data_IF_594644385542
#
_entry.id   IF_594644385542
#
_cell.length_a   1.000
_cell.length_b   1.000
_cell.length_c   1.000
_cell.angle_alpha   90.00
_cell.angle_beta   90.00
_cell.angle_gamma   90.00
#
_symmetry.space_group_name_H-M   'P 1'
#
loop_
_entity.id
_entity.type
_entity.pdbx_description
1 polymer ?
2 non-polymer ?
3 non-polymer ?
4 water ?
#
# COMPACT_ATOMS: atom_id res chain seq x y z
N UNK A 4 -8.37 29.95 4.09
CA UNK A 4 -8.91 28.59 3.73
C UNK A 4 -8.14 27.51 4.50
N UNK A 5 -8.76 26.79 5.47
CA UNK A 5 -7.99 26.00 6.44
C UNK A 5 -7.37 24.75 5.80
N UNK A 6 -6.26 24.24 6.36
CA UNK A 6 -5.58 23.04 5.82
C UNK A 6 -6.38 21.82 6.24
N UNK A 7 -6.56 20.80 5.37
CA UNK A 7 -7.37 19.66 5.77
C UNK A 7 -6.69 18.77 6.81
N UNK A 8 -7.52 18.11 7.62
CA UNK A 8 -7.12 17.12 8.65
C UNK A 8 -7.29 15.72 8.08
N UNK A 9 -8.11 15.58 7.04
CA UNK A 9 -8.41 14.29 6.37
C UNK A 9 -8.68 14.53 4.88
N UNK A 10 -8.27 13.59 4.04
CA UNK A 10 -8.56 13.60 2.59
C UNK A 10 -9.15 12.25 2.22
N UNK A 11 -9.76 12.19 1.05
CA UNK A 11 -10.19 10.90 0.55
C UNK A 11 -9.35 10.59 -0.67
N UNK A 12 -9.03 9.32 -0.80
CA UNK A 12 -8.13 8.80 -1.85
C UNK A 12 -8.88 7.65 -2.52
N UNK A 13 -8.95 7.73 -3.83
CA UNK A 13 -9.43 6.67 -4.74
C UNK A 13 -8.21 5.90 -5.27
N UNK A 14 -8.28 4.57 -5.13
CA UNK A 14 -7.31 3.63 -5.71
C UNK A 14 -8.08 2.80 -6.73
N UNK A 15 -7.60 2.76 -7.96
CA UNK A 15 -8.14 1.86 -8.98
C UNK A 15 -7.08 0.92 -9.48
N UNK A 16 -7.41 -0.33 -9.71
CA UNK A 16 -6.51 -1.29 -10.40
C UNK A 16 -7.33 -1.97 -11.50
N UNK A 17 -6.78 -2.01 -12.70
CA UNK A 17 -7.45 -2.65 -13.83
C UNK A 17 -6.40 -3.23 -14.75
N UNK A 18 -6.49 -4.53 -14.95
CA UNK A 18 -5.75 -5.19 -16.03
C UNK A 18 -6.64 -5.10 -17.28
N UNK A 19 -6.18 -4.34 -18.23
CA UNK A 19 -6.99 -3.94 -19.41
C UNK A 19 -6.97 -5.06 -20.48
N UNK A 20 -6.17 -6.10 -20.33
CA UNK A 20 -6.14 -7.19 -21.31
C UNK A 20 -5.73 -6.71 -22.70
N UNK A 21 -4.89 -5.68 -22.77
CA UNK A 21 -4.30 -5.16 -24.03
C UNK A 21 -5.43 -4.76 -25.00
N UNK A 22 -6.55 -4.25 -24.47
CA UNK A 22 -7.68 -3.78 -25.27
C UNK A 22 -7.97 -2.36 -24.86
N UNK A 23 -8.38 -1.47 -25.78
CA UNK A 23 -8.82 -0.15 -25.35
C UNK A 23 -10.07 -0.24 -24.49
N UNK A 24 -10.27 0.77 -23.63
CA UNK A 24 -11.43 0.77 -22.75
C UNK A 24 -12.68 1.11 -23.55
N UNK A 25 -13.86 0.85 -22.97
CA UNK A 25 -15.10 1.34 -23.56
C UNK A 25 -15.19 2.85 -23.37
N UNK A 26 -16.21 3.45 -23.97
CA UNK A 26 -16.29 4.92 -24.03
C UNK A 26 -16.67 5.47 -22.64
N UNK A 27 -17.37 4.69 -21.81
CA UNK A 27 -17.73 5.16 -20.47
C UNK A 27 -17.10 4.26 -19.40
N UNK A 28 -16.33 4.84 -18.48
CA UNK A 28 -15.72 4.08 -17.36
C UNK A 28 -15.99 4.81 -16.04
N UNK A 29 -16.96 5.74 -16.02
CA UNK A 29 -17.29 6.50 -14.80
C UNK A 29 -17.67 5.63 -13.59
N UNK A 30 -18.26 4.46 -13.83
CA UNK A 30 -18.68 3.51 -12.75
C UNK A 30 -17.48 3.15 -11.89
N UNK A 31 -16.30 3.05 -12.49
CA UNK A 31 -15.07 2.72 -11.74
C UNK A 31 -14.80 3.82 -10.70
N UNK A 32 -14.78 5.08 -11.13
CA UNK A 32 -14.39 6.23 -10.26
C UNK A 32 -15.50 6.54 -9.27
N UNK A 33 -16.71 6.07 -9.53
CA UNK A 33 -17.86 6.25 -8.63
C UNK A 33 -17.96 5.08 -7.64
N UNK A 34 -17.08 4.08 -7.70
CA UNK A 34 -17.16 2.90 -6.78
C UNK A 34 -18.57 2.26 -6.86
N UNK A 35 -19.03 2.00 -8.08
CA UNK A 35 -20.34 1.35 -8.38
C UNK A 35 -20.11 -0.04 -8.98
N UNK A 36 -20.90 -1.01 -8.53
CA UNK A 36 -20.88 -2.36 -9.10
C UNK A 36 -21.16 -3.32 -7.97
N UNK A 37 -20.22 -4.24 -7.74
CA UNK A 37 -20.32 -5.30 -6.70
C UNK A 37 -19.41 -4.94 -5.53
N UNK A 38 -19.74 -5.48 -4.35
CA UNK A 38 -18.91 -5.38 -3.16
C UNK A 38 -19.35 -4.26 -2.27
N UNK A 39 -18.39 -3.59 -1.65
CA UNK A 39 -18.62 -2.44 -0.75
C UNK A 39 -18.58 -1.17 -1.61
N UNK A 40 -19.76 -0.67 -1.99
CA UNK A 40 -19.92 0.40 -2.98
C UNK A 40 -20.21 1.72 -2.28
N UNK A 41 -20.02 2.76 -3.04
CA UNK A 41 -20.14 4.14 -2.56
C UNK A 41 -21.62 4.57 -2.70
N UNK A 42 -22.11 5.31 -1.72
CA UNK A 42 -23.49 5.85 -1.71
C UNK A 42 -23.70 6.80 -2.90
N UNK A 43 -24.85 6.70 -3.56
CA UNK A 43 -25.24 7.58 -4.71
C UNK A 43 -25.14 9.05 -4.32
N UNK A 44 -25.39 9.35 -3.04
CA UNK A 44 -25.45 10.75 -2.55
C UNK A 44 -24.08 11.43 -2.62
N UNK A 45 -23.01 10.64 -2.79
CA UNK A 45 -21.61 11.14 -2.86
C UNK A 45 -21.15 11.34 -4.30
N UNK A 46 -21.95 10.96 -5.30
CA UNK A 46 -21.43 10.83 -6.68
C UNK A 46 -20.76 12.11 -7.17
N UNK A 47 -21.23 13.30 -6.78
CA UNK A 47 -20.65 14.55 -7.31
C UNK A 47 -19.49 15.04 -6.46
N UNK A 48 -19.21 14.39 -5.34
CA UNK A 48 -18.18 14.83 -4.38
C UNK A 48 -16.85 14.27 -4.88
N UNK A 49 -15.91 15.10 -5.28
CA UNK A 49 -14.65 14.57 -5.78
C UNK A 49 -13.84 14.01 -4.62
N UNK A 50 -13.10 12.95 -4.91
CA UNK A 50 -11.98 12.54 -4.05
C UNK A 50 -10.90 13.59 -4.19
N UNK A 51 -10.04 13.66 -3.19
CA UNK A 51 -8.89 14.60 -3.17
C UNK A 51 -7.82 14.14 -4.16
N UNK A 52 -7.55 12.84 -4.18
CA UNK A 52 -6.47 12.22 -4.98
C UNK A 52 -7.08 10.97 -5.62
N UNK A 53 -6.88 10.77 -6.91
CA UNK A 53 -7.20 9.53 -7.66
C UNK A 53 -5.90 8.88 -8.12
N UNK A 54 -5.70 7.63 -7.74
CA UNK A 54 -4.50 6.87 -8.14
C UNK A 54 -4.99 5.72 -8.96
N UNK A 55 -4.54 5.64 -10.22
CA UNK A 55 -5.07 4.69 -11.24
C UNK A 55 -3.94 3.76 -11.72
N UNK A 56 -4.00 2.49 -11.33
CA UNK A 56 -3.01 1.50 -11.72
C UNK A 56 -3.61 0.66 -12.82
N UNK A 57 -2.88 0.54 -13.90
CA UNK A 57 -3.28 -0.35 -15.00
C UNK A 57 -2.19 -1.37 -15.28
N UNK A 58 -2.61 -2.50 -15.80
CA UNK A 58 -1.71 -3.58 -16.28
C UNK A 58 -2.20 -3.97 -17.67
N UNK A 59 -1.30 -4.50 -18.49
CA UNK A 59 -1.65 -4.84 -19.88
C UNK A 59 -2.32 -3.62 -20.53
N UNK A 60 -1.80 -2.43 -20.27
CA UNK A 60 -2.40 -1.15 -20.74
C UNK A 60 -1.88 -0.90 -22.15
N UNK A 61 -2.75 -0.89 -23.17
CA UNK A 61 -2.30 -0.69 -24.56
C UNK A 61 -2.22 0.78 -25.01
N UNK A 62 -2.60 1.70 -24.15
CA UNK A 62 -2.73 3.12 -24.53
C UNK A 62 -1.41 3.86 -24.32
N UNK A 63 -1.24 4.95 -25.04
CA UNK A 63 -0.19 5.91 -24.72
C UNK A 63 -0.58 6.61 -23.41
N UNK A 64 0.38 7.20 -22.71
CA UNK A 64 0.13 8.01 -21.51
C UNK A 64 -0.84 9.14 -21.88
N UNK A 65 -0.62 9.81 -23.02
CA UNK A 65 -1.50 10.92 -23.45
C UNK A 65 -2.92 10.41 -23.60
N UNK A 66 -3.10 9.29 -24.29
CA UNK A 66 -4.44 8.74 -24.57
C UNK A 66 -5.14 8.39 -23.26
N UNK A 67 -4.44 7.74 -22.34
CA UNK A 67 -5.09 7.35 -21.06
C UNK A 67 -5.37 8.57 -20.20
N UNK A 68 -4.43 9.52 -20.11
CA UNK A 68 -4.67 10.74 -19.34
C UNK A 68 -5.90 11.50 -19.84
N UNK A 69 -6.06 11.59 -21.16
CA UNK A 69 -7.24 12.20 -21.82
C UNK A 69 -8.51 11.56 -21.25
N UNK A 70 -8.57 10.23 -21.29
CA UNK A 70 -9.76 9.44 -20.87
C UNK A 70 -10.01 9.66 -19.38
N UNK A 71 -8.96 9.59 -18.56
CA UNK A 71 -9.13 9.73 -17.11
C UNK A 71 -9.66 11.13 -16.79
N UNK A 72 -9.01 12.16 -17.28
CA UNK A 72 -9.41 13.54 -16.97
C UNK A 72 -10.85 13.83 -17.41
N UNK A 73 -11.23 13.40 -18.61
CA UNK A 73 -12.60 13.50 -19.15
C UNK A 73 -13.58 12.86 -18.16
N UNK A 74 -13.35 11.60 -17.80
CA UNK A 74 -14.24 10.81 -16.90
C UNK A 74 -14.44 11.55 -15.58
N UNK A 75 -13.36 12.05 -14.97
CA UNK A 75 -13.47 12.78 -13.68
C UNK A 75 -14.19 14.11 -13.90
N UNK A 76 -13.87 14.82 -14.98
CA UNK A 76 -14.60 16.08 -15.29
C UNK A 76 -16.11 15.84 -15.44
N UNK A 77 -16.48 14.80 -16.17
CA UNK A 77 -17.92 14.46 -16.34
C UNK A 77 -18.54 14.19 -14.96
N UNK A 78 -17.84 13.48 -14.08
CA UNK A 78 -18.42 13.10 -12.76
C UNK A 78 -18.54 14.33 -11.87
N UNK A 79 -17.48 15.11 -11.77
CA UNK A 79 -17.27 16.05 -10.64
C UNK A 79 -17.35 17.51 -11.10
N UNK A 80 -17.26 17.75 -12.41
CA UNK A 80 -17.13 19.09 -13.03
C UNK A 80 -15.84 19.76 -12.58
N UNK A 81 -14.86 18.97 -12.14
CA UNK A 81 -13.52 19.48 -11.74
C UNK A 81 -12.50 19.00 -12.75
N UNK A 82 -11.60 19.88 -13.15
CA UNK A 82 -10.46 19.57 -14.02
C UNK A 82 -9.29 19.17 -13.15
N UNK A 83 -8.97 17.88 -13.09
CA UNK A 83 -7.95 17.40 -12.14
C UNK A 83 -6.56 17.72 -12.69
N UNK A 84 -5.61 17.98 -11.81
CA UNK A 84 -4.19 18.17 -12.16
C UNK A 84 -3.44 16.85 -12.14
N UNK A 85 -2.52 16.67 -13.09
CA UNK A 85 -1.64 15.48 -13.14
C UNK A 85 -0.49 15.65 -12.17
N UNK A 86 -0.43 14.83 -11.13
CA UNK A 86 0.68 14.82 -10.15
C UNK A 86 1.85 14.05 -10.71
N UNK A 87 1.57 12.89 -11.29
CA UNK A 87 2.61 11.98 -11.76
C UNK A 87 2.00 10.94 -12.66
N UNK A 88 2.79 10.50 -13.62
CA UNK A 88 2.45 9.32 -14.45
C UNK A 88 3.75 8.56 -14.68
N UNK A 89 3.72 7.26 -14.55
CA UNK A 89 4.93 6.47 -14.77
C UNK A 89 4.53 5.11 -15.35
N UNK A 90 5.22 4.68 -16.40
CA UNK A 90 4.88 3.44 -17.11
C UNK A 90 6.14 2.57 -17.19
N UNK A 91 5.99 1.30 -16.92
CA UNK A 91 7.03 0.28 -17.21
C UNK A 91 6.34 -0.74 -18.09
N UNK A 92 6.79 -0.84 -19.33
CA UNK A 92 6.19 -1.75 -20.31
C UNK A 92 4.72 -1.40 -20.43
N UNK A 93 3.83 -2.26 -19.96
CA UNK A 93 2.38 -2.04 -20.04
C UNK A 93 1.76 -1.94 -18.65
N UNK A 94 2.59 -1.62 -17.65
CA UNK A 94 2.21 -1.36 -16.24
C UNK A 94 2.29 0.12 -15.99
N UNK A 95 1.22 0.71 -15.55
CA UNK A 95 1.15 2.18 -15.49
C UNK A 95 0.50 2.66 -14.18
N UNK A 96 0.99 3.77 -13.70
CA UNK A 96 0.36 4.48 -12.56
C UNK A 96 0.15 5.94 -12.96
N UNK A 97 -1.07 6.44 -12.70
CA UNK A 97 -1.46 7.85 -12.85
C UNK A 97 -1.95 8.36 -11.51
N UNK A 98 -1.41 9.50 -11.07
CA UNK A 98 -1.92 10.23 -9.88
C UNK A 98 -2.48 11.58 -10.33
N UNK A 99 -3.76 11.77 -10.04
CA UNK A 99 -4.49 13.04 -10.28
C UNK A 99 -4.93 13.63 -8.95
N UNK A 100 -4.95 14.94 -8.86
CA UNK A 100 -5.43 15.59 -7.61
C UNK A 100 -6.25 16.83 -7.92
N UNK A 101 -7.13 17.19 -7.00
CA UNK A 101 -7.89 18.47 -7.04
C UNK A 101 -6.89 19.59 -7.32
N UNK A 102 -7.27 20.61 -8.13
CA UNK A 102 -6.39 21.77 -8.33
C UNK A 102 -6.00 22.54 -7.07
N UNK A 103 -6.89 22.56 -6.10
CA UNK A 103 -6.63 23.25 -4.80
C UNK A 103 -5.49 22.57 -4.02
N UNK A 104 -5.08 21.34 -4.38
CA UNK A 104 -3.99 20.61 -3.70
C UNK A 104 -2.63 20.84 -4.35
N UNK A 105 -2.58 21.59 -5.45
CA UNK A 105 -1.35 21.67 -6.25
C UNK A 105 -0.16 22.17 -5.40
N UNK A 106 -0.43 23.13 -4.52
CA UNK A 106 0.58 23.79 -3.65
C UNK A 106 0.64 23.08 -2.29
N UNK A 107 -0.06 21.95 -2.13
CA UNK A 107 0.04 21.06 -0.92
C UNK A 107 0.93 19.85 -1.24
N UNK A 108 1.14 19.58 -2.50
CA UNK A 108 1.83 18.37 -2.99
C UNK A 108 3.25 18.73 -3.39
N UNK A 109 4.24 18.03 -2.85
CA UNK A 109 5.64 18.29 -3.22
C UNK A 109 6.45 17.00 -3.16
N UNK A 110 7.74 17.05 -3.45
CA UNK A 110 8.66 15.89 -3.31
C UNK A 110 8.04 14.71 -4.07
N UNK A 111 7.65 14.92 -5.31
CA UNK A 111 7.06 13.84 -6.12
C UNK A 111 8.18 12.94 -6.61
N UNK A 112 8.08 11.64 -6.34
CA UNK A 112 9.04 10.60 -6.79
C UNK A 112 8.31 9.52 -7.60
N UNK A 113 9.00 8.97 -8.61
CA UNK A 113 8.49 7.84 -9.40
C UNK A 113 9.60 6.82 -9.49
N UNK A 114 9.23 5.56 -9.60
CA UNK A 114 10.24 4.52 -9.86
C UNK A 114 9.55 3.26 -10.35
N UNK A 115 10.35 2.32 -10.81
CA UNK A 115 9.80 1.02 -11.22
C UNK A 115 10.80 -0.05 -10.79
N UNK A 116 10.32 -1.27 -10.73
CA UNK A 116 11.15 -2.48 -10.53
C UNK A 116 10.72 -3.51 -11.56
N UNK A 117 11.68 -4.11 -12.24
CA UNK A 117 11.47 -5.23 -13.15
C UNK A 117 11.75 -6.51 -12.41
N UNK A 118 10.79 -7.42 -12.34
CA UNK A 118 11.01 -8.68 -11.58
C UNK A 118 11.55 -9.77 -12.51
N UNK A 119 12.02 -10.87 -11.93
CA UNK A 119 12.42 -12.03 -12.76
C UNK A 119 13.86 -11.94 -13.26
N UNK A 120 14.31 -12.96 -13.98
CA UNK A 120 15.68 -13.09 -14.58
C UNK A 120 15.53 -13.80 -15.92
N UNK A 121 16.10 -13.24 -17.00
CA UNK A 121 16.17 -13.84 -18.37
C UNK A 121 14.75 -14.13 -18.91
N UNK A 122 14.34 -15.41 -18.98
CA UNK A 122 12.98 -15.90 -19.33
C UNK A 122 11.88 -15.02 -18.72
N UNK A 123 12.02 -14.74 -17.41
CA UNK A 123 10.97 -14.16 -16.52
C UNK A 123 11.17 -12.64 -16.36
N UNK A 124 12.23 -12.06 -16.93
CA UNK A 124 12.39 -10.57 -17.05
C UNK A 124 11.83 -10.12 -18.40
N UNK A 125 10.85 -9.20 -18.38
CA UNK A 125 10.45 -8.49 -19.61
C UNK A 125 9.01 -8.05 -19.61
N UNK A 126 8.17 -8.52 -18.67
CA UNK A 126 6.86 -7.87 -18.66
C UNK A 126 6.24 -7.63 -17.28
N UNK A 127 6.72 -8.31 -16.23
CA UNK A 127 6.19 -8.21 -14.85
C UNK A 127 7.05 -7.23 -14.04
N UNK A 128 6.46 -6.62 -13.02
CA UNK A 128 7.17 -5.71 -12.13
C UNK A 128 6.20 -4.74 -11.55
N UNK A 129 6.69 -3.58 -11.17
CA UNK A 129 5.86 -2.62 -10.44
C UNK A 129 6.27 -1.22 -10.83
N UNK A 130 5.32 -0.31 -10.77
CA UNK A 130 5.60 1.14 -10.85
C UNK A 130 5.12 1.75 -9.53
N UNK A 131 5.68 2.89 -9.17
CA UNK A 131 5.27 3.57 -7.94
C UNK A 131 5.42 5.06 -8.01
N UNK A 132 4.69 5.74 -7.12
CA UNK A 132 4.69 7.19 -7.00
C UNK A 132 4.69 7.47 -5.51
N UNK A 133 5.49 8.44 -5.08
CA UNK A 133 5.36 9.02 -3.74
C UNK A 133 5.40 10.53 -3.77
N UNK A 134 4.79 11.12 -2.76
CA UNK A 134 4.87 12.58 -2.58
C UNK A 134 4.49 12.91 -1.15
N UNK A 135 4.71 14.17 -0.81
CA UNK A 135 4.25 14.75 0.46
C UNK A 135 2.95 15.48 0.16
N UNK A 136 1.96 15.27 0.98
CA UNK A 136 0.75 16.10 1.01
C UNK A 136 0.79 16.86 2.33
N UNK A 137 1.14 18.14 2.28
CA UNK A 137 1.44 18.91 3.53
C UNK A 137 2.42 18.06 4.36
N UNK A 138 2.09 17.72 5.61
CA UNK A 138 3.06 17.07 6.53
C UNK A 138 3.02 15.56 6.41
N UNK A 139 2.25 15.03 5.47
CA UNK A 139 1.95 13.58 5.40
C UNK A 139 2.60 13.00 4.15
N UNK A 140 3.33 11.89 4.30
CA UNK A 140 3.97 11.20 3.15
C UNK A 140 3.03 10.10 2.65
N UNK A 141 2.88 10.02 1.33
CA UNK A 141 1.96 9.07 0.65
C UNK A 141 2.78 8.28 -0.38
N UNK A 142 2.64 6.97 -0.36
CA UNK A 142 3.29 6.10 -1.35
C UNK A 142 2.26 5.23 -2.02
N UNK A 143 2.48 4.94 -3.30
CA UNK A 143 1.52 4.17 -4.11
C UNK A 143 2.31 3.23 -4.99
N UNK A 144 1.93 1.96 -4.95
CA UNK A 144 2.61 0.91 -5.75
C UNK A 144 1.56 0.15 -6.57
N UNK A 145 1.78 0.09 -7.88
CA UNK A 145 0.98 -0.73 -8.81
C UNK A 145 1.88 -1.85 -9.28
N UNK A 146 1.59 -3.10 -8.93
CA UNK A 146 2.42 -4.27 -9.31
C UNK A 146 1.60 -5.22 -10.17
N UNK A 147 2.21 -5.79 -11.19
CA UNK A 147 1.70 -6.91 -11.99
C UNK A 147 2.64 -8.06 -11.67
N UNK A 148 2.18 -9.00 -10.83
CA UNK A 148 3.06 -10.09 -10.36
C UNK A 148 2.90 -11.31 -11.29
N UNK A 149 3.76 -12.30 -11.08
CA UNK A 149 3.80 -13.52 -11.91
C UNK A 149 2.43 -14.17 -11.97
N UNK A 150 2.02 -14.67 -13.14
CA UNK A 150 0.69 -15.29 -13.35
C UNK A 150 0.80 -16.80 -13.08
N UNK A 151 -0.34 -17.44 -12.97
CA UNK A 151 -0.40 -18.90 -12.93
C UNK A 151 -0.70 -19.41 -11.55
N UNK A 152 -1.64 -20.33 -11.43
CA UNK A 152 -2.08 -20.88 -10.14
C UNK A 152 -0.92 -21.51 -9.35
N UNK A 153 0.05 -22.09 -10.06
CA UNK A 153 1.14 -22.91 -9.46
C UNK A 153 2.26 -22.01 -8.94
N UNK A 154 2.23 -20.70 -9.21
CA UNK A 154 3.38 -19.79 -8.97
C UNK A 154 3.21 -18.85 -7.79
N UNK A 155 2.50 -19.26 -6.75
CA UNK A 155 2.32 -18.33 -5.59
C UNK A 155 3.70 -17.99 -4.97
N UNK A 156 4.65 -18.94 -4.91
CA UNK A 156 5.97 -18.63 -4.31
C UNK A 156 6.70 -17.55 -5.13
N UNK A 157 6.59 -17.62 -6.47
CA UNK A 157 7.18 -16.62 -7.40
C UNK A 157 6.57 -15.25 -7.10
N UNK A 158 5.25 -15.19 -6.93
CA UNK A 158 4.57 -13.92 -6.60
C UNK A 158 5.15 -13.38 -5.29
N UNK A 159 5.36 -14.23 -4.31
CA UNK A 159 5.87 -13.75 -2.99
C UNK A 159 7.28 -13.20 -3.20
N UNK A 160 8.07 -13.84 -4.04
CA UNK A 160 9.45 -13.37 -4.36
C UNK A 160 9.34 -12.04 -5.09
N UNK A 161 8.38 -11.89 -6.01
CA UNK A 161 8.21 -10.63 -6.78
C UNK A 161 7.94 -9.51 -5.78
N UNK A 162 7.03 -9.76 -4.83
CA UNK A 162 6.68 -8.81 -3.76
C UNK A 162 7.94 -8.36 -3.02
N UNK A 163 8.77 -9.32 -2.59
CA UNK A 163 9.99 -8.97 -1.80
C UNK A 163 10.95 -8.15 -2.67
N UNK A 164 11.12 -8.52 -3.94
CA UNK A 164 12.01 -7.72 -4.85
C UNK A 164 11.48 -6.30 -5.00
N UNK A 165 10.17 -6.15 -5.18
CA UNK A 165 9.56 -4.80 -5.37
C UNK A 165 9.79 -3.98 -4.09
N UNK A 166 9.46 -4.60 -2.96
CA UNK A 166 9.59 -4.03 -1.60
C UNK A 166 11.02 -3.50 -1.41
N UNK A 167 12.01 -4.31 -1.79
CA UNK A 167 13.44 -4.00 -1.56
C UNK A 167 13.95 -2.90 -2.47
N UNK A 168 13.57 -2.93 -3.75
CA UNK A 168 14.31 -2.15 -4.77
C UNK A 168 13.54 -0.93 -5.27
N UNK A 169 12.25 -0.78 -4.96
CA UNK A 169 11.50 0.40 -5.42
C UNK A 169 11.99 1.57 -4.57
N UNK A 170 12.54 2.59 -5.22
CA UNK A 170 13.22 3.74 -4.58
C UNK A 170 12.26 4.90 -4.56
N UNK A 171 11.42 4.97 -3.52
CA UNK A 171 10.48 6.09 -3.40
C UNK A 171 10.72 6.76 -2.07
N UNK A 172 10.15 7.97 -1.89
CA UNK A 172 10.14 8.64 -0.60
C UNK A 172 11.50 9.21 -0.28
N UNK A 173 11.72 9.49 1.00
CA UNK A 173 12.90 10.27 1.46
C UNK A 173 14.13 9.36 1.45
N UNK A 174 15.08 9.62 0.55
CA UNK A 174 16.34 8.83 0.44
C UNK A 174 17.21 8.91 1.72
N UNK A 175 17.03 9.91 2.57
CA UNK A 175 17.73 9.98 3.87
C UNK A 175 17.27 8.85 4.80
N UNK A 176 16.11 8.24 4.51
CA UNK A 176 15.59 7.12 5.34
C UNK A 176 16.28 5.84 4.90
N UNK A 177 17.60 5.85 4.87
CA UNK A 177 18.39 4.85 4.13
C UNK A 177 18.21 3.46 4.70
N UNK A 178 18.00 3.18 6.01
CA UNK A 178 17.75 1.82 6.45
C UNK A 178 16.38 1.26 6.07
N UNK A 179 15.49 2.12 5.58
CA UNK A 179 14.07 1.75 5.49
C UNK A 179 13.67 1.53 4.03
N UNK A 180 12.89 0.47 3.82
CA UNK A 180 12.25 0.21 2.52
C UNK A 180 10.89 0.92 2.44
N UNK A 181 10.19 0.75 1.32
CA UNK A 181 8.93 1.51 1.13
C UNK A 181 7.90 1.12 2.19
N UNK A 182 8.03 -0.04 2.86
CA UNK A 182 7.02 -0.46 3.89
C UNK A 182 7.19 0.38 5.17
N UNK A 183 8.19 1.24 5.29
CA UNK A 183 8.33 2.16 6.43
C UNK A 183 8.47 3.62 6.03
N UNK A 184 8.53 3.97 4.74
CA UNK A 184 8.86 5.37 4.37
C UNK A 184 7.65 6.31 4.42
N UNK A 185 6.43 5.76 4.46
CA UNK A 185 5.21 6.57 4.26
C UNK A 185 4.23 6.50 5.41
N UNK A 186 3.59 7.63 5.70
CA UNK A 186 2.46 7.68 6.63
C UNK A 186 1.39 6.66 6.18
N UNK A 187 1.10 6.66 4.87
CA UNK A 187 0.12 5.76 4.25
C UNK A 187 0.78 5.20 2.98
N UNK A 188 0.81 3.88 2.87
CA UNK A 188 1.30 3.20 1.66
C UNK A 188 0.15 2.37 1.12
N UNK A 189 -0.17 2.57 -0.15
CA UNK A 189 -1.20 1.75 -0.86
C UNK A 189 -0.48 0.90 -1.88
N UNK A 190 -0.74 -0.41 -1.86
CA UNK A 190 -0.15 -1.38 -2.78
C UNK A 190 -1.28 -2.15 -3.43
N UNK A 191 -1.34 -2.09 -4.75
CA UNK A 191 -2.47 -2.60 -5.54
C UNK A 191 -1.90 -3.14 -6.84
N UNK A 192 -2.76 -3.79 -7.58
CA UNK A 192 -2.41 -4.30 -8.90
C UNK A 192 -3.08 -5.60 -9.24
N UNK A 193 -2.61 -6.16 -10.36
CA UNK A 193 -2.90 -7.56 -10.69
C UNK A 193 -1.87 -8.41 -9.95
N UNK A 194 -2.17 -8.69 -8.69
CA UNK A 194 -1.25 -9.45 -7.85
C UNK A 194 -1.26 -10.92 -8.26
N UNK A 195 -2.29 -11.37 -8.97
CA UNK A 195 -2.30 -12.67 -9.68
C UNK A 195 -2.40 -13.88 -8.76
N UNK A 196 -2.72 -13.66 -7.48
CA UNK A 196 -3.05 -14.80 -6.58
C UNK A 196 -4.40 -15.39 -6.97
N UNK A 197 -4.47 -16.73 -6.88
CA UNK A 197 -5.60 -17.53 -7.36
C UNK A 197 -6.33 -18.20 -6.23
N UNK A 198 -7.53 -18.64 -6.57
CA UNK A 198 -8.33 -19.54 -5.71
C UNK A 198 -7.80 -20.95 -5.96
N UNK A 199 -7.12 -21.51 -4.97
CA UNK A 199 -6.44 -22.83 -5.08
C UNK A 199 -7.44 -23.93 -4.73
N UNK A 200 -8.21 -24.36 -5.73
CA UNK A 200 -9.16 -25.47 -5.63
C UNK A 200 -8.83 -26.32 -6.84
N UNK A 201 -9.16 -27.63 -6.81
CA UNK A 201 -8.89 -28.47 -7.99
C UNK A 201 -9.62 -27.97 -9.24
N UNK A 202 -9.00 -28.15 -10.41
CA UNK A 202 -9.49 -27.61 -11.70
C UNK A 202 -10.83 -28.24 -12.07
N UNK A 203 -11.10 -29.46 -11.60
CA UNK A 203 -12.37 -30.19 -11.87
C UNK A 203 -13.50 -29.65 -10.98
N UNK A 204 -13.21 -28.78 -10.02
CA UNK A 204 -14.25 -28.00 -9.28
C UNK A 204 -14.66 -26.70 -10.00
N UNK A 205 -14.21 -26.44 -11.22
CA UNK A 205 -14.45 -25.16 -11.91
C UNK A 205 -15.95 -24.88 -11.92
N UNK A 206 -16.78 -25.83 -12.31
CA UNK A 206 -18.21 -25.51 -12.49
C UNK A 206 -18.82 -25.30 -11.12
N UNK A 207 -18.34 -26.01 -10.09
CA UNK A 207 -18.83 -25.81 -8.70
C UNK A 207 -18.50 -24.39 -8.24
N UNK A 208 -17.29 -23.92 -8.54
CA UNK A 208 -16.89 -22.54 -8.17
C UNK A 208 -17.80 -21.52 -8.89
N UNK A 209 -18.06 -21.75 -10.16
CA UNK A 209 -18.97 -20.85 -10.93
C UNK A 209 -20.36 -20.78 -10.29
N UNK A 210 -20.91 -21.91 -9.84
CA UNK A 210 -22.26 -21.93 -9.24
C UNK A 210 -22.22 -21.23 -7.87
N UNK A 211 -21.11 -21.35 -7.12
CA UNK A 211 -20.96 -20.61 -5.85
C UNK A 211 -20.97 -19.10 -6.14
N UNK A 212 -20.25 -18.67 -7.17
CA UNK A 212 -20.23 -17.23 -7.56
C UNK A 212 -21.64 -16.76 -7.94
N UNK A 213 -22.38 -17.53 -8.73
CA UNK A 213 -23.77 -17.18 -9.13
C UNK A 213 -24.66 -17.03 -7.90
N UNK A 214 -24.40 -17.78 -6.83
CA UNK A 214 -25.17 -17.72 -5.56
C UNK A 214 -24.63 -16.61 -4.64
N UNK A 215 -23.59 -15.88 -5.06
CA UNK A 215 -22.92 -14.87 -4.21
C UNK A 215 -22.45 -15.50 -2.90
N UNK A 216 -21.98 -16.74 -2.94
CA UNK A 216 -21.46 -17.46 -1.76
C UNK A 216 -19.95 -17.54 -1.92
N UNK A 217 -19.23 -16.57 -1.36
CA UNK A 217 -17.78 -16.41 -1.64
C UNK A 217 -16.97 -17.09 -0.54
N UNK A 218 -17.57 -17.48 0.60
CA UNK A 218 -16.79 -17.88 1.80
C UNK A 218 -15.87 -19.06 1.50
N UNK A 219 -16.36 -20.14 0.88
CA UNK A 219 -15.55 -21.35 0.62
C UNK A 219 -14.54 -21.05 -0.51
N UNK A 220 -14.76 -19.99 -1.29
CA UNK A 220 -13.72 -19.62 -2.28
C UNK A 220 -12.62 -18.81 -1.60
N UNK A 221 -13.00 -17.79 -0.80
CA UNK A 221 -12.00 -16.91 -0.14
C UNK A 221 -11.12 -17.73 0.81
N UNK A 222 -11.67 -18.77 1.44
CA UNK A 222 -10.86 -19.62 2.35
C UNK A 222 -9.74 -20.31 1.56
N UNK A 223 -9.79 -20.33 0.24
CA UNK A 223 -8.70 -20.89 -0.59
C UNK A 223 -7.97 -19.83 -1.41
N UNK A 224 -8.29 -18.54 -1.22
CA UNK A 224 -7.54 -17.49 -1.95
C UNK A 224 -6.08 -17.49 -1.50
N UNK A 225 -5.16 -17.54 -2.46
CA UNK A 225 -3.74 -17.69 -2.11
C UNK A 225 -3.22 -16.46 -1.38
N UNK A 226 -3.71 -15.27 -1.71
CA UNK A 226 -3.20 -14.06 -1.05
C UNK A 226 -3.63 -14.08 0.43
N UNK A 227 -4.89 -14.37 0.71
CA UNK A 227 -5.35 -14.47 2.13
C UNK A 227 -4.54 -15.54 2.87
N UNK A 228 -4.31 -16.71 2.28
CA UNK A 228 -3.65 -17.82 2.98
C UNK A 228 -2.19 -17.47 3.15
N UNK A 229 -1.53 -16.94 2.12
CA UNK A 229 -0.11 -16.57 2.23
C UNK A 229 0.08 -15.48 3.28
N UNK A 230 -0.82 -14.51 3.32
CA UNK A 230 -0.79 -13.41 4.33
C UNK A 230 -0.97 -14.01 5.73
N UNK A 231 -1.90 -14.95 5.90
CA UNK A 231 -2.18 -15.57 7.22
C UNK A 231 -0.91 -16.29 7.71
N UNK A 232 -0.15 -16.89 6.80
CA UNK A 232 1.08 -17.64 7.16
C UNK A 232 2.30 -16.71 7.14
N UNK A 233 2.09 -15.40 7.00
CA UNK A 233 3.17 -14.40 7.11
C UNK A 233 4.22 -14.64 6.04
N UNK A 234 3.78 -15.01 4.83
CA UNK A 234 4.68 -15.26 3.67
C UNK A 234 4.80 -14.01 2.81
N UNK A 235 3.90 -13.04 2.92
CA UNK A 235 3.81 -11.89 1.99
C UNK A 235 2.93 -10.82 2.63
N UNK A 236 3.13 -9.56 2.27
CA UNK A 236 2.33 -8.40 2.71
C UNK A 236 2.21 -8.40 4.24
N UNK A 237 3.27 -8.71 4.95
CA UNK A 237 3.24 -8.65 6.42
C UNK A 237 2.92 -7.20 6.86
N UNK A 238 1.96 -7.07 7.76
CA UNK A 238 1.54 -5.80 8.42
C UNK A 238 0.77 -4.90 7.47
N UNK A 239 0.31 -5.45 6.33
CA UNK A 239 -0.67 -4.75 5.45
C UNK A 239 -2.08 -5.13 5.83
N UNK A 240 -3.02 -4.26 5.46
CA UNK A 240 -4.49 -4.47 5.64
C UNK A 240 -5.13 -4.66 4.26
N UNK A 241 -6.25 -5.38 4.23
CA UNK A 241 -7.11 -5.47 3.04
C UNK A 241 -8.51 -5.49 3.58
N UNK A 242 -9.40 -4.72 2.94
CA UNK A 242 -10.86 -4.72 3.24
C UNK A 242 -11.42 -6.11 2.88
N UNK A 243 -12.44 -6.56 3.62
CA UNK A 243 -13.11 -7.84 3.30
C UNK A 243 -13.63 -7.77 1.86
N UNK A 244 -13.44 -8.86 1.14
CA UNK A 244 -13.89 -9.02 -0.26
C UNK A 244 -15.34 -9.49 -0.29
N UNK A 245 -16.20 -8.71 -0.92
CA UNK A 245 -17.66 -9.00 -0.99
C UNK A 245 -18.10 -8.92 -2.44
N UNK A 246 -17.17 -8.98 -3.37
CA UNK A 246 -17.45 -8.95 -4.83
C UNK A 246 -17.00 -10.25 -5.47
N UNK A 247 -17.57 -10.58 -6.62
CA UNK A 247 -17.22 -11.82 -7.34
C UNK A 247 -15.77 -11.76 -7.78
N UNK A 248 -15.12 -12.92 -7.97
CA UNK A 248 -13.82 -12.95 -8.62
C UNK A 248 -13.77 -12.07 -9.87
N UNK A 249 -12.65 -11.35 -10.07
CA UNK A 249 -12.54 -10.31 -11.11
C UNK A 249 -11.84 -10.86 -12.35
N UNK A 250 -11.52 -12.15 -12.37
CA UNK A 250 -10.78 -12.83 -13.44
C UNK A 250 -11.25 -14.29 -13.41
N UNK A 251 -11.27 -15.02 -14.53
CA UNK A 251 -11.05 -14.61 -15.90
C UNK A 251 -12.39 -14.60 -16.66
N UNK A 252 -12.78 -13.45 -17.20
CA UNK A 252 -14.08 -13.32 -17.90
C UNK A 252 -13.92 -13.46 -19.41
N UNK A 253 -14.96 -13.99 -20.04
CA UNK A 253 -15.13 -13.77 -21.49
C UNK A 253 -15.33 -12.27 -21.72
N UNK A 254 -14.65 -11.70 -22.70
CA UNK A 254 -14.79 -10.26 -23.02
C UNK A 254 -16.19 -9.97 -23.56
N UNK A 255 -16.65 -8.74 -23.32
CA UNK A 255 -17.88 -8.10 -23.84
C UNK A 255 -19.12 -8.58 -23.10
N UNK A 256 -19.01 -9.48 -22.14
CA UNK A 256 -20.13 -9.76 -21.20
C UNK A 256 -19.52 -9.84 -19.80
N UNK A 257 -20.28 -9.95 -18.71
CA UNK A 257 -19.73 -10.49 -17.43
C UNK A 257 -20.45 -11.79 -17.07
N UNK A 258 -21.11 -12.42 -18.04
CA UNK A 258 -21.99 -13.58 -17.76
C UNK A 258 -21.17 -14.87 -17.68
N UNK A 259 -19.92 -14.83 -18.15
CA UNK A 259 -19.16 -16.07 -18.34
C UNK A 259 -17.72 -15.91 -17.86
N UNK A 260 -17.33 -16.80 -16.97
CA UNK A 260 -15.91 -17.07 -16.63
C UNK A 260 -15.32 -18.04 -17.66
N UNK A 261 -14.22 -17.64 -18.27
CA UNK A 261 -13.46 -18.39 -19.28
C UNK A 261 -12.28 -19.02 -18.55
N UNK A 262 -12.46 -20.23 -18.04
CA UNK A 262 -11.45 -20.86 -17.16
C UNK A 262 -10.66 -22.01 -17.81
N UNK A 263 -11.18 -22.56 -18.91
CA UNK A 263 -10.66 -23.79 -19.56
C UNK A 263 -9.28 -23.50 -20.18
N UNK A 264 -8.41 -24.53 -20.23
CA UNK A 264 -7.07 -24.40 -20.83
C UNK A 264 -7.22 -24.28 -22.34
N UNK A 265 -6.43 -23.40 -22.94
CA UNK A 265 -6.45 -23.06 -24.38
C UNK A 265 -5.00 -22.84 -24.81
N UNK A 266 -4.68 -22.95 -26.11
CA UNK A 266 -3.31 -22.63 -26.55
C UNK A 266 -2.94 -21.22 -26.07
N UNK A 267 -3.89 -20.28 -26.17
CA UNK A 267 -3.71 -18.86 -25.80
C UNK A 267 -3.33 -18.73 -24.31
N UNK A 268 -3.63 -19.71 -23.46
CA UNK A 268 -3.27 -19.65 -21.99
C UNK A 268 -2.03 -20.49 -21.68
N UNK A 269 -1.29 -20.97 -22.69
CA UNK A 269 -0.22 -21.94 -22.45
C UNK A 269 -0.77 -23.22 -21.88
N UNK A 270 -1.99 -23.58 -22.27
CA UNK A 270 -2.70 -24.78 -21.78
C UNK A 270 -2.78 -24.77 -20.24
N UNK A 271 -3.04 -23.59 -19.68
CA UNK A 271 -3.25 -23.37 -18.23
C UNK A 271 -4.73 -23.12 -17.96
N UNK A 272 -5.25 -23.69 -16.87
CA UNK A 272 -6.58 -23.35 -16.35
C UNK A 272 -6.45 -21.99 -15.66
N UNK A 273 -7.48 -21.19 -15.78
CA UNK A 273 -7.62 -19.93 -15.01
C UNK A 273 -8.94 -19.99 -14.23
N UNK A 274 -8.98 -20.76 -13.15
CA UNK A 274 -10.18 -20.80 -12.30
C UNK A 274 -10.46 -19.36 -11.84
N UNK A 275 -11.74 -19.00 -11.68
CA UNK A 275 -12.12 -17.69 -11.16
C UNK A 275 -11.31 -17.36 -9.92
N UNK A 276 -10.76 -16.14 -9.95
CA UNK A 276 -9.83 -15.68 -8.92
C UNK A 276 -9.93 -14.18 -8.66
N UNK A 277 -9.52 -13.83 -7.45
CA UNK A 277 -9.43 -12.41 -7.06
C UNK A 277 -8.00 -11.94 -7.36
N UNK A 278 -7.68 -11.80 -8.63
CA UNK A 278 -6.31 -11.39 -9.04
C UNK A 278 -6.03 -9.93 -8.68
N UNK A 279 -7.06 -9.12 -8.59
CA UNK A 279 -6.96 -7.65 -8.65
C UNK A 279 -7.30 -7.06 -7.29
N UNK A 280 -6.32 -6.47 -6.61
CA UNK A 280 -6.41 -6.23 -5.15
C UNK A 280 -5.88 -4.86 -4.80
N UNK A 281 -6.32 -4.40 -3.64
CA UNK A 281 -5.83 -3.17 -3.00
C UNK A 281 -5.57 -3.45 -1.53
N UNK A 282 -4.34 -3.23 -1.13
CA UNK A 282 -3.89 -3.34 0.27
C UNK A 282 -3.25 -2.03 0.71
N UNK A 283 -3.18 -1.83 2.03
CA UNK A 283 -2.52 -0.64 2.54
C UNK A 283 -1.82 -0.92 3.85
N UNK A 284 -0.93 -0.02 4.16
CA UNK A 284 -0.19 -0.04 5.43
C UNK A 284 0.03 1.40 5.82
N UNK A 285 -0.49 1.77 6.99
CA UNK A 285 -0.34 3.11 7.55
C UNK A 285 0.41 3.01 8.87
N UNK A 286 1.10 4.07 9.22
CA UNK A 286 1.80 4.18 10.52
C UNK A 286 0.79 3.97 11.63
N UNK A 287 1.27 3.44 12.77
CA UNK A 287 0.41 3.17 13.91
C UNK A 287 -0.39 4.41 14.34
N UNK A 288 -1.69 4.20 14.61
CA UNK A 288 -2.64 5.18 15.18
C UNK A 288 -2.82 6.38 14.25
N UNK A 289 -2.59 6.22 12.95
CA UNK A 289 -3.02 7.23 11.98
C UNK A 289 -4.39 6.79 11.46
N UNK A 290 -5.31 7.73 11.33
CA UNK A 290 -6.67 7.45 10.80
C UNK A 290 -6.55 6.97 9.36
N UNK A 291 -7.12 5.80 9.08
CA UNK A 291 -7.29 5.34 7.68
C UNK A 291 -8.48 4.42 7.69
N UNK A 292 -9.49 4.74 6.92
CA UNK A 292 -10.73 3.93 6.89
C UNK A 292 -11.08 3.65 5.43
N UNK A 293 -11.18 2.38 5.08
CA UNK A 293 -11.67 2.00 3.74
C UNK A 293 -13.17 2.26 3.66
N UNK A 294 -13.55 3.08 2.68
CA UNK A 294 -14.97 3.48 2.45
C UNK A 294 -15.61 2.61 1.36
N UNK A 295 -14.81 2.02 0.47
CA UNK A 295 -15.33 1.20 -0.65
C UNK A 295 -14.27 0.22 -1.08
N UNK A 296 -14.73 -0.92 -1.55
CA UNK A 296 -13.83 -1.97 -2.10
C UNK A 296 -14.71 -2.88 -2.91
N UNK A 297 -14.55 -2.83 -4.20
CA UNK A 297 -15.46 -3.53 -5.09
C UNK A 297 -14.99 -3.59 -6.52
N UNK A 298 -15.84 -4.12 -7.37
CA UNK A 298 -15.49 -4.26 -8.80
C UNK A 298 -16.63 -3.67 -9.61
N UNK A 299 -16.33 -3.16 -10.81
CA UNK A 299 -17.40 -2.69 -11.71
C UNK A 299 -18.03 -3.92 -12.37
N UNK A 300 -19.26 -3.72 -12.82
CA UNK A 300 -20.06 -4.74 -13.55
C UNK A 300 -20.25 -4.38 -15.03
N UNK A 301 -19.95 -3.15 -15.45
CA UNK A 301 -20.37 -2.59 -16.74
C UNK A 301 -19.15 -2.27 -17.63
N UNK A 302 -17.92 -2.67 -17.26
CA UNK A 302 -16.71 -2.42 -18.09
C UNK A 302 -16.19 -3.79 -18.47
N UNK A 303 -16.35 -4.19 -19.73
CA UNK A 303 -16.24 -5.59 -20.17
C UNK A 303 -15.22 -5.77 -21.31
N UNK A 304 -14.38 -4.77 -21.59
CA UNK A 304 -13.40 -4.86 -22.71
C UNK A 304 -12.28 -5.85 -22.38
N UNK A 305 -12.03 -6.10 -21.10
CA UNK A 305 -10.93 -6.96 -20.63
C UNK A 305 -11.49 -8.26 -20.08
N UNK A 306 -10.61 -9.22 -19.88
CA UNK A 306 -10.90 -10.48 -19.19
C UNK A 306 -10.81 -10.24 -17.67
N UNK A 307 -10.41 -9.03 -17.25
CA UNK A 307 -10.52 -8.59 -15.83
C UNK A 307 -11.55 -7.50 -15.71
N UNK A 308 -12.28 -7.48 -14.60
CA UNK A 308 -13.06 -6.31 -14.17
C UNK A 308 -12.18 -5.37 -13.35
N UNK A 309 -12.34 -4.06 -13.55
CA UNK A 309 -11.74 -3.03 -12.71
C UNK A 309 -12.12 -3.20 -11.24
N UNK A 310 -11.17 -2.92 -10.36
CA UNK A 310 -11.38 -2.86 -8.89
C UNK A 310 -11.15 -1.43 -8.44
N UNK A 311 -11.97 -1.00 -7.51
CA UNK A 311 -11.90 0.31 -6.83
C UNK A 311 -11.80 0.06 -5.34
N UNK A 312 -11.10 0.95 -4.71
CA UNK A 312 -11.08 1.09 -3.25
C UNK A 312 -10.97 2.58 -2.94
N UNK A 313 -11.68 3.03 -1.92
CA UNK A 313 -11.54 4.43 -1.47
C UNK A 313 -11.26 4.45 0.02
N UNK A 314 -10.55 5.49 0.42
CA UNK A 314 -10.09 5.63 1.79
C UNK A 314 -10.25 7.06 2.27
N UNK A 315 -10.60 7.20 3.55
CA UNK A 315 -10.48 8.47 4.31
C UNK A 315 -9.17 8.37 5.10
N UNK A 316 -8.20 9.26 4.81
CA UNK A 316 -6.83 9.18 5.36
C UNK A 316 -6.53 10.44 6.14
N UNK A 317 -6.01 10.27 7.35
CA UNK A 317 -5.54 11.38 8.15
C UNK A 317 -4.34 12.04 7.54
N UNK A 318 -4.34 13.38 7.56
CA UNK A 318 -3.20 14.20 7.10
C UNK A 318 -2.95 15.28 8.14
N UNK A 319 -1.73 15.77 8.12
CA UNK A 319 -1.28 16.80 9.06
C UNK A 319 -0.79 18.01 8.26
N UNK A 320 -0.73 19.16 8.93
CA UNK A 320 -0.33 20.46 8.34
C UNK A 320 1.19 20.55 8.26
N UNK A 321 1.70 21.46 7.43
CA UNK A 321 3.14 21.79 7.35
C UNK A 321 3.40 22.78 8.49
N UNK A 322 3.72 22.28 9.67
CA UNK A 322 3.85 23.05 10.92
C UNK A 322 5.05 24.02 10.91
N UNK A 323 4.79 25.28 11.25
CA UNK A 323 5.84 26.30 11.57
C UNK A 323 5.62 26.77 13.02
N UNK A 324 6.69 26.83 13.82
CA UNK A 324 6.73 27.55 15.11
C UNK A 324 7.80 28.64 15.06
N UNK A 325 7.89 29.46 16.10
CA UNK A 325 8.90 30.55 16.27
C UNK A 325 10.29 29.91 16.25
N UNK A 326 10.38 28.65 16.72
CA UNK A 326 11.62 27.83 16.82
C UNK A 326 11.74 26.96 15.56
N UNK A 327 11.37 25.67 15.63
CA UNK A 327 11.42 24.78 14.45
C UNK A 327 10.39 25.21 13.40
N UNK A 328 10.63 24.98 12.08
CA UNK A 328 11.91 24.45 11.56
C UNK A 328 13.17 25.34 11.55
N UNK A 329 14.35 24.71 11.62
CA UNK A 329 15.68 25.33 11.54
C UNK A 329 16.32 25.57 12.89
N UNK A 330 15.74 24.98 13.94
CA UNK A 330 16.30 24.95 15.31
C UNK A 330 15.49 23.90 16.10
N UNK A 331 15.91 23.61 17.33
CA UNK A 331 15.17 22.73 18.30
C UNK A 331 14.15 23.60 19.08
N UNK A 332 13.41 22.98 20.00
CA UNK A 332 12.41 23.66 20.88
C UNK A 332 12.63 23.10 22.28
N UNK A 333 13.65 23.58 22.98
CA UNK A 333 14.17 22.99 24.25
C UNK A 333 13.00 22.39 25.06
N UNK A 334 11.77 22.87 24.86
CA UNK A 334 10.58 22.48 25.66
C UNK A 334 10.11 21.06 25.30
N UNK A 335 10.62 20.47 24.21
CA UNK A 335 10.25 19.12 23.75
C UNK A 335 11.35 18.11 23.99
N UNK A 336 11.01 16.87 24.38
CA UNK A 336 11.99 15.78 24.42
C UNK A 336 11.29 14.40 24.39
N UNK A 337 11.99 13.44 23.80
CA UNK A 337 11.53 12.03 23.77
C UNK A 337 12.58 11.15 24.45
N UNK A 338 12.17 10.48 25.51
CA UNK A 338 13.06 9.56 26.26
C UNK A 338 12.56 8.13 26.09
N UNK A 339 13.50 7.21 25.89
CA UNK A 339 13.29 5.74 25.86
C UNK A 339 13.88 5.12 27.15
N UNK A 340 13.05 4.38 27.89
CA UNK A 340 13.42 3.69 29.15
C UNK A 340 13.28 2.18 28.94
N UNK A 341 14.19 1.39 29.54
CA UNK A 341 14.06 -0.08 29.71
C UNK A 341 13.76 -0.70 28.33
N UNK A 342 14.46 -0.25 27.30
CA UNK A 342 14.23 -0.72 25.90
C UNK A 342 15.13 -1.92 25.59
N UNK A 343 14.57 -2.87 24.88
CA UNK A 343 15.36 -4.00 24.36
C UNK A 343 14.78 -4.46 23.03
N UNK A 344 15.69 -4.91 22.20
CA UNK A 344 15.41 -5.51 20.89
C UNK A 344 15.54 -7.02 21.08
N UNK A 345 14.63 -7.77 20.49
CA UNK A 345 14.72 -9.25 20.43
C UNK A 345 14.88 -9.60 18.96
N UNK A 346 15.98 -10.25 18.58
CA UNK A 346 16.27 -10.51 17.14
C UNK A 346 16.33 -12.00 16.89
N UNK A 347 15.86 -12.42 15.73
CA UNK A 347 15.87 -13.83 15.28
C UNK A 347 17.26 -14.23 14.76
N UNK A 348 18.19 -13.32 14.62
CA UNK A 348 19.55 -13.58 14.08
C UNK A 348 20.38 -14.58 14.90
N UNK A 349 21.25 -15.30 14.20
CA UNK A 349 22.27 -16.18 14.84
C UNK A 349 23.56 -15.38 15.08
N UNK A 350 23.70 -14.22 14.44
CA UNK A 350 24.88 -13.32 14.54
C UNK A 350 25.13 -12.94 16.00
N UNK A 351 26.39 -12.62 16.34
CA UNK A 351 26.80 -12.17 17.70
C UNK A 351 27.58 -10.84 17.61
N UNK A 352 27.43 -10.07 16.53
CA UNK A 352 27.91 -8.66 16.45
C UNK A 352 27.24 -7.85 17.58
N UNK A 353 27.84 -6.73 17.96
CA UNK A 353 27.17 -5.68 18.74
C UNK A 353 26.18 -4.95 17.81
N UNK A 354 25.17 -4.36 18.38
CA UNK A 354 24.14 -3.59 17.63
C UNK A 354 23.98 -2.22 18.26
N UNK A 355 23.55 -1.27 17.42
CA UNK A 355 23.14 0.08 17.83
C UNK A 355 21.83 0.40 17.14
N UNK A 356 21.16 1.44 17.60
CA UNK A 356 19.90 1.91 17.00
C UNK A 356 20.13 3.20 16.21
N UNK A 357 19.31 3.39 15.19
CA UNK A 357 19.13 4.73 14.55
C UNK A 357 17.68 5.12 14.72
N UNK A 358 17.46 6.37 15.13
CA UNK A 358 16.12 6.96 15.28
C UNK A 358 15.96 7.98 14.16
N UNK A 359 14.98 7.76 13.28
CA UNK A 359 14.70 8.66 12.15
C UNK A 359 13.30 9.23 12.28
N UNK A 360 13.16 10.53 12.10
CA UNK A 360 11.82 11.14 12.11
C UNK A 360 11.92 12.55 11.54
N UNK A 361 10.87 12.98 10.86
CA UNK A 361 10.68 14.37 10.35
C UNK A 361 10.65 15.36 11.52
N UNK A 362 10.33 14.89 12.73
CA UNK A 362 10.32 15.77 13.93
C UNK A 362 11.76 15.99 14.46
N UNK A 363 12.79 15.35 13.88
CA UNK A 363 14.21 15.54 14.27
C UNK A 363 14.95 16.30 13.17
N UNK A 364 15.99 17.04 13.53
CA UNK A 364 16.80 17.78 12.52
C UNK A 364 17.52 16.77 11.65
N UNK A 365 18.02 15.71 12.27
CA UNK A 365 18.65 14.58 11.58
C UNK A 365 18.55 13.33 12.45
N UNK A 366 18.86 12.19 11.86
CA UNK A 366 18.66 10.90 12.56
C UNK A 366 19.66 10.84 13.71
N UNK A 367 19.34 10.02 14.70
CA UNK A 367 20.16 9.91 15.93
C UNK A 367 20.64 8.47 16.07
N UNK A 368 21.94 8.29 16.30
CA UNK A 368 22.61 6.96 16.44
C UNK A 368 22.92 6.70 17.92
N UNK A 369 22.39 5.61 18.47
CA UNK A 369 22.59 5.24 19.89
C UNK A 369 24.00 4.62 20.04
N UNK A 370 24.38 4.47 21.31
CA UNK A 370 25.46 3.58 21.78
C UNK A 370 25.08 2.14 21.46
N UNK A 371 26.07 1.26 21.42
CA UNK A 371 25.84 -0.20 21.31
C UNK A 371 25.03 -0.67 22.52
N UNK A 372 24.10 -1.58 22.31
CA UNK A 372 23.39 -2.30 23.38
C UNK A 372 24.23 -3.43 23.95
N UNK A 373 23.70 -4.05 24.99
CA UNK A 373 24.27 -5.21 25.72
C UNK A 373 23.58 -6.50 25.26
N UNK A 374 24.31 -7.35 24.54
CA UNK A 374 23.77 -8.67 24.09
C UNK A 374 23.64 -9.59 25.29
N UNK A 375 22.48 -10.22 25.44
CA UNK A 375 22.27 -11.37 26.35
C UNK A 375 21.72 -12.51 25.51
N UNK A 376 21.92 -13.74 25.97
CA UNK A 376 21.22 -14.96 25.47
C UNK A 376 19.82 -14.99 26.09
N UNK A 377 18.77 -14.87 25.27
CA UNK A 377 17.37 -15.16 25.66
C UNK A 377 17.13 -16.66 25.86
N UNK A 378 16.25 -17.02 26.79
CA UNK A 378 15.94 -18.44 27.16
C UNK A 378 15.85 -19.31 25.90
N UNK A 379 14.95 -18.97 24.97
CA UNK A 379 14.52 -19.87 23.85
C UNK A 379 15.44 -19.70 22.62
N UNK A 380 16.72 -19.35 22.81
CA UNK A 380 17.74 -19.35 21.75
C UNK A 380 17.95 -18.00 21.06
N UNK A 381 17.07 -17.00 21.29
CA UNK A 381 17.07 -15.70 20.56
C UNK A 381 18.21 -14.79 21.05
N UNK A 382 18.44 -13.68 20.36
CA UNK A 382 19.33 -12.61 20.86
C UNK A 382 18.49 -11.48 21.47
N UNK A 383 18.78 -11.09 22.71
CA UNK A 383 18.16 -9.90 23.37
C UNK A 383 19.23 -8.84 23.44
N UNK A 384 18.99 -7.69 22.83
CA UNK A 384 19.91 -6.53 22.89
C UNK A 384 19.29 -5.52 23.84
N UNK A 385 19.92 -5.33 25.00
CA UNK A 385 19.41 -4.41 26.06
C UNK A 385 20.04 -3.04 25.88
N UNK A 386 19.22 -2.00 25.90
CA UNK A 386 19.66 -0.60 25.87
C UNK A 386 19.45 0.04 27.25
N UNK A 387 18.67 -0.58 28.13
CA UNK A 387 18.20 -0.04 29.42
C UNK A 387 17.82 1.43 29.32
N UNK A 388 18.65 2.31 29.90
CA UNK A 388 18.41 3.76 30.08
C UNK A 388 19.51 4.53 29.35
N UNK A 389 20.25 3.85 28.47
CA UNK A 389 21.43 4.39 27.76
C UNK A 389 21.01 5.20 26.53
N UNK A 390 19.77 5.07 26.03
CA UNK A 390 19.39 5.65 24.70
C UNK A 390 19.42 7.16 24.74
N UNK A 391 19.87 7.86 23.67
CA UNK A 391 19.90 9.32 23.64
C UNK A 391 18.49 9.91 23.85
N UNK A 392 18.47 11.12 24.40
CA UNK A 392 17.24 11.95 24.52
C UNK A 392 17.02 12.60 23.18
N UNK A 393 15.86 12.41 22.54
CA UNK A 393 15.60 12.97 21.19
C UNK A 393 15.01 14.37 21.39
N UNK A 394 15.48 15.30 20.57
CA UNK A 394 15.19 16.75 20.66
C UNK A 394 14.38 17.16 19.44
N UNK A 395 13.04 17.13 19.53
CA UNK A 395 12.21 17.47 18.39
C UNK A 395 12.31 18.97 18.06
N UNK A 396 12.07 19.28 16.80
CA UNK A 396 12.23 20.63 16.20
C UNK A 396 11.09 21.53 16.68
N UNK A 397 10.00 20.92 17.14
CA UNK A 397 8.75 21.63 17.53
C UNK A 397 8.21 20.88 18.75
N UNK A 398 7.80 21.59 19.80
CA UNK A 398 7.39 20.96 21.09
C UNK A 398 5.87 21.00 21.23
N UNK A 399 5.18 21.76 20.38
CA UNK A 399 3.71 21.91 20.45
C UNK A 399 3.14 20.50 20.41
N UNK A 400 2.29 20.11 21.39
CA UNK A 400 1.69 18.77 21.40
C UNK A 400 0.79 18.53 20.19
N UNK A 401 0.17 19.57 19.62
CA UNK A 401 -0.71 19.42 18.41
C UNK A 401 0.11 18.87 17.24
N UNK A 402 1.40 19.15 17.24
CA UNK A 402 2.32 18.62 16.21
C UNK A 402 2.89 17.30 16.71
N UNK A 403 3.47 17.31 17.91
CA UNK A 403 4.44 16.24 18.30
C UNK A 403 3.66 14.93 18.48
N UNK A 404 2.42 14.99 18.97
CA UNK A 404 1.65 13.75 19.25
C UNK A 404 1.25 13.07 17.93
N UNK A 405 1.33 13.79 16.81
CA UNK A 405 0.99 13.25 15.47
C UNK A 405 2.21 12.64 14.80
N UNK A 406 3.38 12.65 15.45
CA UNK A 406 4.61 12.24 14.75
C UNK A 406 4.88 10.77 15.02
N UNK A 407 5.91 10.25 14.35
CA UNK A 407 6.34 8.84 14.45
C UNK A 407 7.87 8.79 14.44
N UNK A 408 8.43 7.80 15.16
CA UNK A 408 9.88 7.54 15.19
C UNK A 408 10.10 6.19 14.52
N UNK A 409 10.82 6.21 13.42
CA UNK A 409 11.32 4.98 12.78
C UNK A 409 12.57 4.55 13.53
N UNK A 410 12.68 3.24 13.75
CA UNK A 410 13.85 2.62 14.46
C UNK A 410 14.45 1.57 13.57
N UNK A 411 15.76 1.68 13.36
CA UNK A 411 16.56 0.62 12.71
C UNK A 411 17.54 0.10 13.76
N UNK A 412 17.66 -1.21 13.86
CA UNK A 412 18.74 -1.83 14.66
C UNK A 412 19.80 -2.32 13.68
N UNK A 413 21.03 -1.82 13.86
CA UNK A 413 22.13 -2.01 12.89
C UNK A 413 23.32 -2.72 13.56
N UNK A 414 23.98 -3.57 12.79
CA UNK A 414 25.23 -4.26 13.18
C UNK A 414 26.36 -3.24 13.27
N UNK A 415 27.06 -3.19 14.39
CA UNK A 415 28.30 -2.40 14.55
C UNK A 415 29.35 -2.84 13.53
N UNK A 416 29.38 -4.12 13.16
CA UNK A 416 30.44 -4.70 12.29
C UNK A 416 30.21 -4.28 10.84
N UNK A 417 28.97 -4.18 10.38
CA UNK A 417 28.71 -4.02 8.93
C UNK A 417 27.84 -2.79 8.67
N UNK A 418 27.24 -2.22 9.72
CA UNK A 418 26.29 -1.08 9.62
C UNK A 418 25.07 -1.40 8.74
N UNK A 419 24.75 -2.69 8.59
CA UNK A 419 23.55 -3.17 7.85
C UNK A 419 22.40 -3.22 8.85
N UNK A 420 21.19 -2.82 8.45
CA UNK A 420 19.99 -2.93 9.31
C UNK A 420 19.60 -4.40 9.44
N UNK A 421 19.39 -4.87 10.66
CA UNK A 421 18.82 -6.19 10.93
C UNK A 421 17.31 -6.12 11.17
N UNK A 422 16.78 -4.91 11.34
CA UNK A 422 15.34 -4.78 11.57
C UNK A 422 14.90 -3.32 11.66
N UNK A 423 13.70 -3.08 11.19
CA UNK A 423 13.12 -1.74 11.08
C UNK A 423 11.71 -1.81 11.63
N UNK A 424 11.32 -0.77 12.34
CA UNK A 424 9.98 -0.65 12.94
C UNK A 424 9.62 0.81 13.13
N UNK A 425 8.46 1.04 13.69
CA UNK A 425 7.89 2.38 13.82
C UNK A 425 7.11 2.50 15.12
N UNK A 426 7.34 3.58 15.84
CA UNK A 426 6.66 3.92 17.12
C UNK A 426 5.86 5.21 16.95
N UNK A 427 4.58 5.18 17.26
CA UNK A 427 3.73 6.40 17.25
C UNK A 427 4.01 7.22 18.50
N UNK A 428 3.97 8.53 18.36
CA UNK A 428 3.98 9.45 19.54
C UNK A 428 2.58 9.85 19.99
N UNK A 429 1.54 9.20 19.45
CA UNK A 429 0.12 9.45 19.80
C UNK A 429 -0.18 8.78 21.15
N UNK A 430 0.43 9.30 22.22
CA UNK A 430 0.44 8.63 23.55
C UNK A 430 -0.82 8.96 24.34
N UNK A 431 -1.14 8.11 25.30
CA UNK A 431 -2.26 8.29 26.26
C UNK A 431 -1.99 9.47 27.19
N UNK A 432 -0.73 9.84 27.38
CA UNK A 432 -0.25 10.79 28.41
C UNK A 432 1.10 11.32 27.98
N UNK A 433 1.44 12.51 28.44
CA UNK A 433 2.80 13.08 28.36
C UNK A 433 3.43 13.11 29.76
N UNK A 434 4.74 13.25 29.80
CA UNK A 434 5.53 13.33 31.06
C UNK A 434 5.26 12.06 31.88
N UNK A 435 4.93 10.92 31.22
CA UNK A 435 4.49 9.65 31.86
C UNK A 435 5.17 8.49 31.15
N UNK A 436 5.77 7.55 31.89
CA UNK A 436 6.41 6.37 31.26
C UNK A 436 5.31 5.49 30.71
N UNK A 437 5.32 5.16 29.43
CA UNK A 437 4.24 4.33 28.84
C UNK A 437 4.88 3.24 28.00
N UNK A 438 4.28 2.04 27.93
CA UNK A 438 4.86 0.99 27.11
C UNK A 438 4.84 1.37 25.62
N UNK A 439 5.91 1.00 24.91
CA UNK A 439 5.97 1.08 23.42
C UNK A 439 6.37 -0.28 22.87
N UNK A 440 6.00 -0.48 21.62
CA UNK A 440 6.26 -1.78 20.96
C UNK A 440 6.23 -1.57 19.46
N UNK A 441 7.13 -2.25 18.76
CA UNK A 441 6.97 -2.45 17.30
C UNK A 441 7.58 -3.79 16.93
N UNK A 442 6.97 -4.51 15.99
CA UNK A 442 7.68 -5.61 15.34
C UNK A 442 8.83 -5.00 14.52
N UNK A 443 9.86 -5.80 14.31
CA UNK A 443 10.99 -5.39 13.44
C UNK A 443 10.97 -6.29 12.21
N UNK A 444 11.17 -5.68 11.03
CA UNK A 444 11.20 -6.43 9.76
C UNK A 444 12.48 -6.04 9.05
N UNK A 445 12.91 -6.90 8.13
CA UNK A 445 14.02 -6.58 7.19
C UNK A 445 13.67 -7.25 5.87
N UNK A 446 13.72 -6.47 4.80
CA UNK A 446 13.23 -6.91 3.48
C UNK A 446 11.80 -7.40 3.67
N UNK A 447 11.06 -6.78 4.59
CA UNK A 447 9.62 -6.99 4.73
C UNK A 447 9.30 -8.27 5.45
N UNK A 448 10.31 -9.02 5.92
CA UNK A 448 10.12 -10.25 6.74
C UNK A 448 10.39 -9.98 8.21
N UNK A 449 9.70 -10.70 9.08
CA UNK A 449 9.84 -10.51 10.54
C UNK A 449 11.24 -10.92 11.00
N UNK A 450 11.94 -10.05 11.68
CA UNK A 450 13.29 -10.35 12.19
C UNK A 450 13.40 -10.13 13.69
N UNK A 451 12.33 -9.69 14.34
CA UNK A 451 12.45 -9.34 15.76
C UNK A 451 11.37 -8.46 16.27
N UNK A 452 11.62 -7.86 17.43
CA UNK A 452 10.70 -6.94 18.13
C UNK A 452 11.53 -5.92 18.86
N UNK A 453 10.96 -4.75 19.07
CA UNK A 453 11.55 -3.69 19.91
C UNK A 453 10.49 -3.27 20.90
N UNK A 454 10.82 -3.28 22.19
CA UNK A 454 9.82 -2.88 23.22
C UNK A 454 10.57 -2.19 24.35
N UNK A 455 9.82 -1.41 25.11
CA UNK A 455 10.36 -0.64 26.23
C UNK A 455 9.31 0.34 26.66
N UNK A 456 9.76 1.46 27.18
CA UNK A 456 8.86 2.54 27.61
C UNK A 456 9.33 3.83 26.98
N UNK A 457 8.40 4.76 26.83
CA UNK A 457 8.65 6.11 26.31
C UNK A 457 8.16 7.11 27.37
N UNK A 458 8.72 8.29 27.32
CA UNK A 458 8.33 9.46 28.13
C UNK A 458 8.49 10.66 27.21
N UNK A 459 7.36 11.27 26.85
CA UNK A 459 7.31 12.40 25.90
C UNK A 459 6.99 13.68 26.67
N UNK A 460 7.85 14.69 26.50
CA UNK A 460 7.65 16.06 27.01
C UNK A 460 7.19 16.95 25.85
N UNK A 461 6.05 17.64 26.01
CA UNK A 461 5.58 18.63 25.02
C UNK A 461 5.60 19.96 25.74
N UNK A 462 5.33 21.05 25.02
CA UNK A 462 5.23 22.41 25.59
C UNK A 462 4.03 22.53 26.53
N UNK A 463 3.09 21.57 26.52
CA UNK A 463 1.86 21.64 27.34
C UNK A 463 1.94 20.68 28.54
X LIG B 1 -4.40 -10.70 9.88
X LIG B 1 -2.49 -7.71 11.14
X LIG B 1 -3.43 -9.72 9.94
X LIG B 1 -4.42 -11.66 8.86
X LIG B 1 -5.21 -12.85 8.94
X LIG B 1 -4.98 -13.66 7.69
X LIG B 1 -1.60 -7.64 12.23
X LIG B 1 -2.57 -9.64 9.09
X LIG B 1 -3.59 -11.61 7.47
X LIG B 1 -4.07 -12.99 6.83
X LIG B 1 -3.49 -8.75 11.06
X LIG B 1 -2.44 -6.79 10.13
X LIG B 1 -1.48 -5.79 10.21
X LIG B 1 -0.70 -6.66 12.27
X LIG B 1 -0.63 -5.76 11.32
X LIG B 1 0.33 -4.74 11.37
X LIG B 1 0.33 -3.99 12.59
X LIG C 1 2.15 12.40 9.38
X LIG C 1 0.97 13.16 8.84
X LIG C 1 1.47 11.47 10.71
X LIG C 1 3.07 13.56 10.40
X LIG D 1 8.46 10.11 9.55
X LIG D 1 8.82 11.18 10.55
X LIG D 1 9.87 10.00 8.45
X LIG D 1 8.69 8.60 10.37
X LIG E 1 5.51 -1.83 12.33
X LIG E 1 6.11 -0.93 11.26
X LIG E 1 4.08 -2.60 11.61
X LIG E 1 4.64 -0.77 13.46
#
# INVERSE_FOLDING_TARGET
SMEQPEPDMITIFIGTWNMGNAPPPKKITSWFLSKGQGKTRDDSADYIPHDIYVIGTQEDPLSEKEWLEILKHSLQEITSVTFKTVAIHTLWNIRIVVLAKPEHENRISHICTDNVKTGIANTLGNKGAVGVSFMFNGTSLGFVNSHLTSGSEKKLRRNQNYMNILRFLALGDKKLSPFNITHRFTHLFWFGDLNYRVDLPTWEAETIIQKIKQQQYADLLSHDQLLTERREQKVFLHFEEEEITFAPTYRFERLTRDKYAYTKQKATGMKYNLPSWCDRVLWKSYPLVHVVCQSYGSTSDIMTSDHSPVFATFEAGVTSQFVSKNGPGTVDSQGQIEFLRCYATLKTKSQTKFYLEFHSSCLESFVKSQEGENEEGSEGELVVKFGETLPKLKPIISDPEYLLDQHILISIKSSDSDESYGEGCIALRLEATETQLPIYTPLTHHGELTGHFQGEIKLQTSQ
VZM N1 C4 C5 C6 C7 C8 C10 O1 S C9 N C3 C2 N2 C1 O C
DMS S O C1 C2
DMS S O C1 C2
DMS S O C1 C2
#
